data_IF_147819547878
#
_entry.id   IF_147819547878
#
_cell.length_a   1.000
_cell.length_b   1.000
_cell.length_c   1.000
_cell.angle_alpha   90.00
_cell.angle_beta   90.00
_cell.angle_gamma   90.00
#
_symmetry.space_group_name_H-M   'P 1'
#
loop_
_entity.id
_entity.type
_entity.pdbx_description
1 polymer ?
#
# COMPACT_ATOMS: atom_id res chain seq x y z
N UNK A 1 6.51 25.46 -21.02
CA UNK A 1 6.06 24.30 -20.42
C UNK A 1 7.01 23.66 -19.30
N UNK A 2 6.88 24.29 -18.24
CA UNK A 2 7.94 23.74 -17.00
C UNK A 2 8.28 22.04 -17.46
N UNK A 3 9.84 21.78 -17.08
CA UNK A 3 10.01 20.23 -17.06
C UNK A 3 9.57 19.51 -16.03
N UNK A 4 7.89 19.16 -16.09
CA UNK A 4 7.47 17.90 -15.25
C UNK A 4 7.97 16.90 -14.86
N UNK A 5 9.19 16.11 -16.61
CA UNK A 5 9.88 15.82 -16.08
C UNK A 5 10.65 15.38 -15.22
N UNK A 6 11.18 16.13 -15.10
CA UNK A 6 12.53 16.03 -13.95
C UNK A 6 11.89 16.22 -12.66
N UNK A 7 11.04 16.10 -12.19
CA UNK A 7 9.84 16.41 -10.93
C UNK A 7 10.73 15.04 -9.80
N UNK A 8 11.17 15.38 -8.94
CA UNK A 8 11.27 13.26 -7.91
C UNK A 8 10.23 13.41 -7.91
N UNK A 9 9.80 11.90 -7.85
CA UNK A 9 8.91 11.30 -7.83
C UNK A 9 8.36 11.05 -5.78
N UNK A 10 7.55 11.58 -5.20
CA UNK A 10 7.22 11.79 -3.46
C UNK A 10 7.68 10.45 -2.94
N UNK A 11 7.91 10.15 -1.46
CA UNK A 11 8.47 8.88 -1.46
C UNK A 11 7.07 8.55 -0.71
N UNK A 12 7.28 6.86 -1.12
CA UNK A 12 5.85 6.09 -0.03
C UNK A 12 5.75 5.92 1.15
N UNK A 13 5.17 6.08 1.95
CA UNK A 13 5.28 5.43 3.37
C UNK A 13 5.70 3.73 3.56
N UNK A 14 6.23 4.05 4.50
CA UNK A 14 7.25 2.18 4.91
C UNK A 14 5.90 1.62 5.18
N UNK A 15 5.70 -0.11 4.48
CA UNK A 15 5.39 -0.43 4.90
C UNK A 15 4.01 -0.84 4.33
N UNK A 16 3.55 -0.47 3.10
CA UNK A 16 2.69 -0.60 2.55
C UNK A 16 2.68 -1.82 1.47
N UNK A 17 1.79 -2.44 1.44
CA UNK A 17 1.26 -4.15 1.16
C UNK A 17 0.84 -3.89 -0.51
N UNK A 18 1.26 -4.22 -1.15
CA UNK A 18 0.90 -4.25 -2.51
C UNK A 18 -0.27 -6.02 -2.48
N UNK A 19 -1.50 -6.12 -2.58
CA UNK A 19 -1.83 -7.65 -2.94
C UNK A 19 -2.23 -7.59 -4.26
N UNK A 20 -2.51 -8.79 -5.24
CA UNK A 20 -3.96 -8.48 -6.32
C UNK A 20 -5.33 -8.92 -5.35
N UNK A 21 -5.89 -7.84 -5.80
CA UNK A 21 -7.13 -8.12 -5.91
C UNK A 21 -8.50 -8.82 -6.48
N UNK A 22 -9.50 -9.07 -6.26
CA UNK A 22 -10.41 -9.55 -7.39
C UNK A 22 -10.38 -8.70 -8.87
N UNK A 23 -10.74 -9.63 -10.00
CA UNK A 23 -11.43 -8.59 -10.74
C UNK A 23 -12.02 -7.98 -10.71
N UNK A 24 -11.69 -6.56 -11.30
CA UNK A 24 -12.75 -5.48 -11.59
C UNK A 24 -14.31 -6.25 -11.89
N UNK A 25 -15.65 -5.91 -11.44
CA UNK A 25 -16.86 -6.51 -11.55
C UNK A 25 -17.31 -5.38 -12.72
N UNK A 26 -17.07 -4.28 -13.11
CA UNK A 26 -17.16 -3.25 -14.51
C UNK A 26 -16.25 -3.36 -15.50
N UNK A 27 -15.27 -3.54 -15.50
CA UNK A 27 -14.09 -3.26 -16.21
C UNK A 27 -13.47 -4.97 -16.57
N UNK A 28 -13.69 -5.98 -15.86
CA UNK A 28 -13.20 -7.31 -15.95
C UNK A 28 -11.60 -6.69 -15.69
N UNK A 29 -11.07 -5.38 -15.69
CA UNK A 29 -9.38 -5.79 -15.55
C UNK A 29 -9.00 -6.18 -13.75
N UNK A 30 -7.56 -6.97 -14.09
CA UNK A 30 -6.96 -6.94 -12.78
C UNK A 30 -7.08 -5.82 -11.91
N UNK A 31 -7.50 -5.92 -10.44
CA UNK A 31 -7.20 -4.91 -9.58
C UNK A 31 -6.35 -5.39 -8.67
N UNK A 32 -5.41 -4.33 -7.83
CA UNK A 32 -4.82 -4.48 -6.83
C UNK A 32 -5.50 -4.37 -5.88
N UNK A 33 -5.15 -4.28 -4.34
CA UNK A 33 -5.47 -3.77 -2.85
C UNK A 33 -4.04 -3.41 -2.41
N UNK A 34 -4.22 -2.14 -2.56
CA UNK A 34 -2.86 -1.32 -1.44
C UNK A 34 -3.30 -1.80 0.59
N UNK A 35 -2.76 -2.41 1.09
CA UNK A 35 -2.90 -2.49 2.20
C UNK A 35 -2.08 -1.52 3.29
N UNK A 36 -2.30 -0.63 3.64
CA UNK A 36 -1.82 0.15 4.77
C UNK A 36 -1.82 -0.09 6.72
N UNK A 37 -0.89 -0.93 7.01
CA UNK A 37 -0.82 -1.79 8.39
C UNK A 37 -1.24 -0.59 9.37
N UNK A 38 -0.79 0.34 9.37
CA UNK A 38 -0.58 1.70 10.14
C UNK A 38 -1.68 1.90 10.53
N UNK A 39 -2.76 1.89 9.51
CA UNK A 39 -4.65 2.65 9.63
C UNK A 39 -5.33 1.98 9.55
N UNK A 40 -4.79 0.74 9.09
CA UNK A 40 -5.52 -0.58 8.63
C UNK A 40 -6.79 -0.28 7.47
N UNK A 41 -6.23 0.37 6.19
CA UNK A 41 -6.36 0.54 5.38
C UNK A 41 -6.24 0.07 3.68
N UNK A 42 -7.53 -0.13 3.43
CA UNK A 42 -7.51 -1.17 2.05
C UNK A 42 -7.60 -0.03 1.21
N UNK A 43 -7.08 0.09 0.06
CA UNK A 43 -7.07 1.50 -0.85
C UNK A 43 -7.25 -0.02 -2.37
N UNK A 44 -8.06 0.24 -2.83
CA UNK A 44 -8.24 -0.40 -4.47
C UNK A 44 -7.88 0.23 -5.51
N UNK A 45 -6.87 -0.02 -6.26
CA UNK A 45 -5.95 0.61 -7.47
C UNK A 45 -5.76 -0.48 -8.22
N UNK A 46 -6.87 0.31 -9.71
CA UNK A 46 -6.83 -0.38 -11.08
C UNK A 46 -5.37 -1.04 -11.30
N UNK A 47 -5.43 -1.19 -12.94
CA UNK A 47 -4.53 -2.05 -12.47
C UNK A 47 -3.19 -0.94 -13.74
N UNK A 48 -3.39 0.26 -14.07
CA UNK A 48 -2.35 1.21 -14.41
C UNK A 48 -2.13 1.66 -13.12
N UNK A 49 -2.26 2.07 -12.25
CA UNK A 49 -2.08 2.45 -10.48
C UNK A 49 -1.05 1.68 -9.87
N UNK A 50 -1.26 0.01 -10.18
CA UNK A 50 -0.95 -1.29 -10.03
C UNK A 50 0.66 -0.91 -10.59
N UNK A 51 0.75 -0.97 -12.23
CA UNK A 51 1.72 -1.17 -12.34
C UNK A 51 2.68 -0.28 -11.61
N UNK A 52 2.42 1.01 -12.38
CA UNK A 52 2.68 2.20 -11.89
C UNK A 52 3.71 2.23 -10.65
N UNK A 53 2.58 1.78 -9.29
CA UNK A 53 3.04 1.46 -8.15
C UNK A 53 4.21 0.00 -7.95
N UNK A 54 4.30 -0.53 -8.52
CA UNK A 54 5.30 -1.51 -8.65
C UNK A 54 6.79 -1.23 -8.96
N UNK A 55 6.35 0.09 -10.23
CA UNK A 55 7.96 0.51 -10.49
C UNK A 55 8.00 1.72 -9.95
N UNK A 56 6.91 2.26 -9.25
CA UNK A 56 7.63 3.01 -8.51
C UNK A 56 8.78 2.91 -7.59
N UNK A 57 8.80 1.87 -7.07
CA UNK A 57 10.04 1.65 -6.11
C UNK A 57 11.55 1.62 -6.71
N UNK A 58 11.32 1.32 -8.28
CA UNK A 58 12.59 1.39 -9.16
C UNK A 58 12.78 2.66 -9.56
N UNK A 59 11.99 3.34 -10.01
CA UNK A 59 11.80 5.09 -10.46
C UNK A 59 12.52 5.77 -9.47
N UNK A 60 12.63 7.07 -10.12
CA UNK A 60 13.31 8.03 -9.11
C UNK A 60 12.43 9.47 -9.52
N UNK A 61 12.34 9.98 -10.99
CA UNK A 61 12.05 10.76 -11.32
C UNK A 61 10.17 10.38 -12.42
N UNK A 62 9.15 11.59 -12.22
CA UNK A 62 7.98 11.41 -13.21
C UNK A 62 8.33 10.55 -14.31
N UNK A 63 9.75 11.41 -15.18
CA UNK A 63 9.75 10.46 -16.07
C UNK A 63 10.52 9.28 -16.59
N UNK A 64 11.47 8.71 -15.68
CA UNK A 64 11.84 7.24 -15.51
C UNK A 64 10.51 6.10 -14.82
N UNK A 65 9.84 6.84 -14.33
CA UNK A 65 8.16 6.14 -14.35
C UNK A 65 7.49 6.10 -14.94
N UNK A 66 7.47 6.75 -15.79
CA UNK A 66 6.31 7.20 -17.50
C UNK A 66 7.52 6.16 -18.82
N UNK A 67 8.67 6.07 -18.62
CA UNK A 67 9.53 5.38 -19.54
C UNK A 67 9.61 3.75 -19.00
N UNK A 68 9.63 3.50 -17.52
CA UNK A 68 9.26 2.43 -16.75
C UNK A 68 8.56 1.56 -17.59
N UNK A 69 6.89 2.26 -17.26
CA UNK A 69 5.68 1.57 -17.21
C UNK A 69 5.85 1.32 -19.05
N UNK A 70 5.59 2.46 -20.27
CA UNK A 70 5.19 2.23 -21.62
C UNK A 70 6.53 1.37 -21.83
N UNK A 71 7.75 1.21 -21.72
CA UNK A 71 8.56 -0.04 -22.48
C UNK A 71 7.91 -1.12 -21.64
N UNK A 72 7.79 -1.68 -20.74
CA UNK A 72 8.12 -2.84 -19.71
C UNK A 72 6.09 -3.70 -19.64
N UNK A 73 4.98 -2.58 -20.43
CA UNK A 73 3.98 -3.32 -20.23
C UNK A 73 3.41 -2.34 -21.94
N UNK A 74 2.42 -3.09 -22.16
CA UNK A 74 1.84 -2.40 -23.12
C UNK A 74 0.39 -0.94 -22.26
N UNK A 75 0.60 -0.47 -21.43
CA UNK A 75 0.15 0.58 -20.95
C UNK A 75 0.59 1.83 -22.05
N UNK A 76 -0.03 2.59 -22.02
CA UNK A 76 0.80 3.92 -22.80
C UNK A 76 0.02 4.87 -21.55
N UNK A 77 1.20 5.26 -20.71
CA UNK A 77 1.08 6.41 -19.75
C UNK A 77 1.38 8.12 -20.25
N UNK A 78 0.72 8.50 -19.40
CA UNK A 78 1.51 10.42 -19.92
C UNK A 78 1.64 10.50 -18.61
N UNK A 79 1.82 12.04 -18.13
CA UNK A 79 2.68 12.75 -17.44
C UNK A 79 1.08 13.14 -15.96
N UNK A 80 -0.14 13.52 -17.00
CA UNK A 80 -1.23 13.49 -16.13
C UNK A 80 -1.60 12.15 -15.39
N UNK A 81 -1.86 11.06 -16.19
CA UNK A 81 -1.51 10.00 -15.19
C UNK A 81 -0.47 9.89 -14.19
N UNK A 82 0.76 9.76 -14.32
CA UNK A 82 1.25 9.74 -13.04
C UNK A 82 0.76 11.12 -12.18
N UNK A 83 0.48 12.14 -12.85
CA UNK A 83 0.12 13.22 -11.62
C UNK A 83 -1.42 13.14 -10.83
N UNK A 84 -2.12 12.33 -11.56
CA UNK A 84 -3.34 11.76 -10.90
C UNK A 84 -3.02 10.42 -9.94
N UNK A 85 -2.62 9.87 -10.51
CA UNK A 85 -1.51 8.73 -8.77
C UNK A 85 -1.26 9.32 -8.05
N UNK A 86 -0.40 10.51 -8.15
CA UNK A 86 0.03 11.38 -6.83
C UNK A 86 -0.69 11.66 -6.16
N UNK A 87 -1.90 12.45 -6.86
CA UNK A 87 -2.84 13.29 -6.20
C UNK A 87 -4.02 12.24 -5.63
N UNK A 88 -3.56 11.00 -6.07
CA UNK A 88 -4.62 10.10 -5.27
C UNK A 88 -4.26 9.76 -4.27
N UNK A 89 -2.84 9.29 -4.48
CA UNK A 89 -1.67 8.21 -3.18
C UNK A 89 -1.61 9.71 -2.09
N UNK A 90 -1.78 11.05 -2.58
CA UNK A 90 -1.82 12.16 -1.44
C UNK A 90 -2.96 12.76 -0.31
N UNK A 91 -3.80 11.89 -1.48
CA UNK A 91 -4.95 12.28 -0.72
C UNK A 91 -5.96 11.33 -0.06
N UNK A 92 -4.84 10.43 -0.28
CA UNK A 92 -5.52 8.86 0.63
C UNK A 92 -4.05 9.06 1.71
N UNK A 93 -3.32 9.75 1.72
CA UNK A 93 -2.09 9.57 2.48
C UNK A 93 -1.12 8.78 2.96
N UNK A 94 -0.54 8.04 1.90
CA UNK A 94 0.20 7.08 1.53
C UNK A 94 1.37 7.47 1.02
N UNK A 95 1.78 9.01 0.88
CA UNK A 95 3.29 9.70 0.75
C UNK A 95 3.64 10.16 2.07
N UNK A 96 4.77 10.30 2.19
CA UNK A 96 5.49 10.77 3.04
C UNK A 96 5.96 12.32 3.03
N UNK A 97 4.59 12.33 3.99
CA UNK A 97 4.59 14.43 3.78
C UNK A 97 6.29 14.99 3.72
N UNK A 98 6.32 15.73 3.13
CA UNK A 98 7.67 16.31 3.49
C UNK A 98 7.74 17.42 4.67
N UNK A 99 7.39 17.32 5.25
CA UNK A 99 7.36 17.51 6.73
C UNK A 99 7.89 16.22 7.79
N UNK A 100 7.61 15.06 7.44
CA UNK A 100 7.98 14.20 7.98
C UNK A 100 9.70 13.76 7.56
N UNK A 101 10.04 14.48 6.95
CA UNK A 101 11.65 13.45 6.49
C UNK A 101 12.66 14.13 7.39
N UNK A 102 12.16 14.94 8.43
CA UNK A 102 13.04 15.37 9.12
C UNK A 102 13.03 14.68 10.33
N UNK A 103 11.75 13.81 10.54
CA UNK A 103 11.32 13.23 11.55
C UNK A 103 11.99 11.22 11.34
N UNK A 104 12.44 10.77 10.90
CA UNK A 104 13.66 9.72 10.76
C UNK A 104 14.98 9.99 11.31
N UNK A 105 14.92 10.29 12.57
CA UNK A 105 15.73 9.42 13.29
C UNK A 105 14.84 8.84 14.70
N UNK A 106 15.24 7.70 15.13
CA UNK A 106 15.02 6.72 15.91
C UNK A 106 13.93 7.10 17.15
N UNK A 107 12.97 6.46 16.88
CA UNK A 107 11.41 6.20 17.50
C UNK A 107 11.61 4.84 18.21
N UNK A 108 12.23 4.49 18.94
CA UNK A 108 12.45 3.03 19.52
C UNK A 108 11.00 2.49 20.01
N UNK A 109 11.30 1.27 18.79
CA UNK A 109 9.49 0.72 19.11
C UNK A 109 9.68 0.02 20.44
N UNK A 110 9.53 0.05 22.06
CA UNK A 110 9.77 -1.06 22.74
C UNK A 110 9.75 -2.62 22.30
N UNK A 111 10.43 -3.30 22.32
CA UNK A 111 10.26 -4.59 22.68
C UNK A 111 8.97 -5.21 23.05
N UNK A 112 7.99 -4.92 24.03
CA UNK A 112 7.01 -5.52 24.59
C UNK A 112 6.07 -5.14 23.51
N UNK A 113 6.12 -4.35 22.72
CA UNK A 113 4.69 -4.09 21.49
C UNK A 113 5.39 -4.84 20.66
N UNK A 114 5.89 -5.56 20.57
CA UNK A 114 6.42 -6.54 19.34
C UNK A 114 5.69 -8.16 19.85
N UNK A 115 5.53 -8.57 20.67
CA UNK A 115 5.04 -9.59 21.26
C UNK A 115 3.87 -9.86 21.26
N UNK A 116 2.97 -8.30 21.46
CA UNK A 116 1.15 -8.38 21.25
C UNK A 116 0.94 -8.70 20.33
N UNK A 117 1.62 -8.01 19.26
CA UNK A 117 1.28 -7.95 17.71
C UNK A 117 1.57 -9.83 17.28
N UNK A 118 1.94 -10.11 18.09
CA UNK A 118 2.14 -12.16 17.45
C UNK A 118 0.77 -12.54 18.13
N UNK A 119 -0.02 -11.65 18.48
CA UNK A 119 -1.24 -12.68 19.50
C UNK A 119 -2.65 -12.43 18.71
N UNK A 120 -2.17 -11.67 17.69
CA UNK A 120 -3.66 -12.51 16.63
C UNK A 120 -3.70 -13.34 15.71
N UNK A 121 -2.54 -13.94 15.72
CA UNK A 121 -2.27 -15.13 14.94
C UNK A 121 -2.81 -16.68 15.59
N UNK A 122 -2.96 -16.74 16.94
CA UNK A 122 -3.02 -17.95 17.79
C UNK A 122 -4.85 -17.82 17.83
N UNK A 123 -5.38 -18.41 16.92
CA UNK A 123 -6.67 -19.33 17.20
C UNK A 123 -6.11 -19.89 18.57
N UNK A 124 -7.18 -19.72 19.60
CA UNK A 124 -6.99 -19.97 20.79
C UNK A 124 -8.25 -20.74 20.35
N UNK A 125 -8.24 -22.14 20.42
CA UNK A 125 -9.80 -23.00 20.57
C UNK A 125 -10.23 -22.37 21.76
N UNK A 126 -11.25 -21.36 21.91
CA UNK A 126 -12.16 -21.25 23.21
C UNK A 126 -12.94 -22.66 23.71
N UNK A 127 -12.08 -23.67 24.57
CA UNK A 127 -12.53 -24.59 25.43
C UNK A 127 -14.08 -25.00 25.46
N UNK A 128 -14.49 -25.78 24.47
CA UNK A 128 -15.65 -26.19 24.39
C UNK A 128 -16.40 -26.22 26.20
N UNK A 129 -17.11 -25.78 26.56
CA UNK A 129 -17.08 -25.79 27.82
C UNK A 129 -18.86 -26.80 28.58
N UNK A 130 -18.81 -27.86 27.27
CA UNK A 130 -19.81 -28.16 27.12
C UNK A 130 -19.94 -30.04 28.01
N UNK A 131 -18.98 -30.40 28.63
CA UNK A 131 -18.93 -30.91 29.67
C UNK A 131 -18.88 -30.70 31.39
N UNK A 132 -19.30 -29.75 31.48
CA UNK A 132 -19.67 -28.53 32.36
C UNK A 132 -20.74 -28.94 32.42
N UNK A 133 -21.74 -28.55 32.04
CA UNK A 133 -23.50 -28.72 31.65
C UNK A 133 -23.62 -30.45 32.07
N UNK A 134 -23.49 -31.40 31.42
CA UNK A 134 -23.93 -32.52 31.90
C UNK A 134 -24.03 -33.15 33.58
N UNK A 135 -22.70 -32.27 34.53
CA UNK A 135 -22.77 -32.56 35.77
C UNK A 135 -23.57 -32.36 36.67
N UNK A 136 -24.68 -30.95 36.27
CA UNK A 136 -25.63 -30.35 37.30
C UNK A 136 -26.78 -30.24 36.94
N UNK A 137 -27.24 -31.78 36.40
CA UNK A 137 -28.09 -32.37 35.87
C UNK A 137 -28.78 -33.90 36.24
#
# INVERSE_FOLDING_TARGET
>A
MADIKTIPLPYLRSGLKLSAGAEDSQSGEPTAMLHDPVSNRYIKLSWVEAECLARYYTSKTVADLISAVNEQTSLNIDAEDVYNLISYLDKNQLLVSRKNQEKKTSGDIPFYQKIIHNYLYFTIPLFHPQNFLERTV
#
